data_IF_269827950508
#
_entry.id   IF_269827950508
#
_cell.length_a   1.000
_cell.length_b   1.000
_cell.length_c   1.000
_cell.angle_alpha   90.00
_cell.angle_beta   90.00
_cell.angle_gamma   90.00
#
_symmetry.space_group_name_H-M   'P 1'
#
loop_
_entity.id
_entity.type
_entity.pdbx_description
1 polymer ?
#
# COMPACT_ATOMS: atom_id res chain seq x y z
N UNK A 1 -28.08 10.45 -21.01
CA UNK A 1 -29.30 9.93 -20.74
C UNK A 1 -29.79 8.99 -22.35
N UNK A 2 -29.43 7.50 -22.74
CA UNK A 2 -29.90 6.80 -23.11
C UNK A 2 -31.27 6.38 -22.73
N UNK A 3 -32.38 6.98 -23.89
CA UNK A 3 -33.69 6.45 -23.95
C UNK A 3 -33.85 5.08 -24.26
N UNK A 4 -33.98 4.19 -22.54
CA UNK A 4 -34.61 2.64 -22.53
C UNK A 4 -33.33 2.03 -22.22
N UNK A 5 -32.08 2.52 -21.70
CA UNK A 5 -30.37 1.63 -22.50
C UNK A 5 -29.83 2.40 -20.96
N UNK A 6 -30.07 3.38 -19.83
CA UNK A 6 -29.53 3.89 -19.15
C UNK A 6 -28.83 5.05 -19.11
N UNK A 7 -27.63 5.55 -18.82
CA UNK A 7 -27.09 6.58 -18.83
C UNK A 7 -25.41 6.42 -18.96
N UNK A 8 -24.94 7.13 -20.12
CA UNK A 8 -23.12 7.26 -20.50
C UNK A 8 -23.01 8.38 -19.54
N UNK A 9 -21.45 7.93 -19.27
CA UNK A 9 -20.60 9.17 -18.18
C UNK A 9 -19.46 9.13 -18.78
N UNK A 10 -19.22 10.41 -19.12
CA UNK A 10 -17.48 10.58 -19.90
C UNK A 10 -16.75 11.88 -19.14
N UNK A 11 -15.54 11.42 -19.01
CA UNK A 11 -14.70 12.25 -18.47
C UNK A 11 -13.58 12.41 -18.72
N UNK A 12 -12.26 13.37 -18.36
CA UNK A 12 -10.95 13.63 -19.19
C UNK A 12 -9.95 12.01 -19.08
N UNK A 13 -10.56 11.87 -17.54
CA UNK A 13 -10.42 10.52 -17.17
C UNK A 13 -10.71 9.72 -16.82
N UNK A 14 -10.10 8.11 -15.90
CA UNK A 14 -10.94 7.60 -15.97
C UNK A 14 -11.73 7.74 -14.48
N UNK A 15 -10.84 8.64 -13.65
CA UNK A 15 -11.71 8.81 -11.97
C UNK A 15 -12.61 9.96 -12.29
N UNK A 16 -12.83 10.79 -13.64
CA UNK A 16 -13.73 11.82 -13.56
C UNK A 16 -15.14 10.80 -13.81
N UNK A 17 -14.72 9.63 -15.12
CA UNK A 17 -15.57 9.23 -15.51
C UNK A 17 -16.67 8.42 -14.67
N UNK A 18 -15.71 7.65 -13.79
CA UNK A 18 -16.36 7.10 -12.46
C UNK A 18 -16.77 7.88 -11.67
N UNK A 19 -16.52 9.28 -11.32
CA UNK A 19 -17.27 10.02 -10.15
C UNK A 19 -18.59 10.92 -10.39
N UNK A 20 -18.45 11.11 -12.17
CA UNK A 20 -19.53 11.07 -12.71
C UNK A 20 -20.70 10.33 -12.81
N UNK A 21 -20.31 9.19 -13.26
CA UNK A 21 -21.24 7.72 -13.07
C UNK A 21 -22.01 7.57 -11.73
N UNK A 22 -21.02 7.26 -10.42
CA UNK A 22 -20.92 7.26 -9.71
C UNK A 22 -22.12 8.67 -8.38
N UNK A 23 -22.09 9.87 -8.90
CA UNK A 23 -23.08 10.78 -8.86
C UNK A 23 -24.31 10.66 -9.32
N UNK A 24 -24.32 10.24 -10.71
CA UNK A 24 -25.42 10.34 -10.93
C UNK A 24 -26.58 8.90 -10.59
N UNK A 25 -26.04 8.06 -10.62
CA UNK A 25 -26.60 6.98 -9.78
C UNK A 25 -27.18 7.72 -8.52
N UNK A 26 -26.38 8.21 -7.69
CA UNK A 26 -26.95 8.36 -6.31
C UNK A 26 -27.94 9.66 -6.66
N UNK A 27 -28.00 10.52 -7.61
CA UNK A 27 -28.72 11.87 -8.03
C UNK A 27 -30.34 10.84 -8.76
N UNK A 28 -29.59 9.25 -9.57
CA UNK A 28 -31.28 8.82 -9.08
C UNK A 28 -31.80 8.39 -8.44
N UNK A 29 -31.18 7.94 -7.41
CA UNK A 29 -31.61 6.93 -6.26
C UNK A 29 -32.08 7.89 -5.35
N UNK A 30 -32.02 9.41 -4.98
CA UNK A 30 -33.02 10.24 -4.77
C UNK A 30 -34.30 10.77 -5.14
N UNK A 31 -33.86 10.57 -6.56
CA UNK A 31 -34.79 11.42 -7.29
C UNK A 31 -35.74 10.13 -7.65
N UNK A 32 -35.97 8.41 -7.71
CA UNK A 32 -36.49 7.63 -7.21
C UNK A 32 -37.16 7.55 -6.47
N UNK A 33 -36.79 7.61 -4.56
CA UNK A 33 -37.23 8.05 -3.32
C UNK A 33 -38.11 9.40 -3.48
N UNK A 34 -37.93 10.75 -4.50
CA UNK A 34 -38.78 12.01 -4.35
C UNK A 34 -39.75 11.63 -5.36
N UNK A 35 -39.72 10.85 -6.16
CA UNK A 35 -40.87 10.23 -7.06
C UNK A 35 -42.08 10.20 -6.75
N UNK A 36 -42.16 9.54 -5.23
CA UNK A 36 -43.44 9.14 -4.61
C UNK A 36 -44.18 10.75 -4.07
N UNK A 37 -43.37 11.56 -4.20
CA UNK A 37 -43.86 13.43 -4.06
C UNK A 37 -44.12 14.15 -4.93
N UNK A 38 -45.33 15.00 -4.41
CA UNK A 38 -46.22 15.82 -5.90
C UNK A 38 -45.08 16.95 -5.82
N UNK A 39 -44.98 17.46 -7.47
CA UNK A 39 -44.03 18.39 -7.60
C UNK A 39 -44.24 19.60 -6.71
N UNK A 40 -45.16 20.27 -6.25
CA UNK A 40 -45.72 21.08 -5.29
C UNK A 40 -44.59 21.47 -4.14
N UNK A 41 -44.72 19.91 -3.63
CA UNK A 41 -43.46 19.64 -2.40
C UNK A 41 -42.21 19.95 -2.36
N UNK A 42 -41.78 19.70 -3.50
CA UNK A 42 -40.24 19.92 -4.05
C UNK A 42 -40.07 21.50 -4.82
N UNK A 43 -38.96 22.04 -3.79
CA UNK A 43 -38.08 22.99 -3.64
C UNK A 43 -36.81 22.73 -5.03
N UNK A 44 -37.58 23.38 -6.18
CA UNK A 44 -36.32 23.60 -6.95
C UNK A 44 -35.11 24.48 -6.69
N UNK A 45 -33.79 23.96 -6.85
CA UNK A 45 -33.03 25.13 -6.95
C UNK A 45 -32.60 26.15 -8.07
N UNK A 46 -32.10 26.96 -7.76
CA UNK A 46 -31.87 28.12 -8.99
C UNK A 46 -30.75 27.91 -9.51
N UNK A 47 -30.81 28.26 -11.25
CA UNK A 47 -29.87 28.16 -11.75
C UNK A 47 -28.63 28.49 -11.42
N UNK A 48 -28.41 29.61 -10.76
CA UNK A 48 -27.19 30.07 -10.16
C UNK A 48 -26.79 29.48 -9.72
N UNK A 49 -27.61 28.78 -8.61
CA UNK A 49 -26.96 28.06 -7.25
C UNK A 49 -26.79 26.93 -7.52
N UNK A 50 -27.37 26.33 -8.32
CA UNK A 50 -26.87 24.93 -9.74
C UNK A 50 -25.49 25.41 -10.04
N UNK A 51 -25.41 26.38 -10.86
CA UNK A 51 -24.14 26.98 -11.40
C UNK A 51 -22.90 26.53 -10.62
N UNK A 52 -23.07 27.81 -9.42
CA UNK A 52 -22.15 27.49 -8.47
C UNK A 52 -22.15 26.59 -7.74
N UNK A 53 -23.33 25.60 -7.44
CA UNK A 53 -22.34 24.52 -6.89
C UNK A 53 -21.95 23.62 -7.76
N UNK A 54 -21.91 23.52 -9.22
CA UNK A 54 -21.27 22.82 -10.25
C UNK A 54 -19.78 22.94 -10.37
N UNK A 55 -19.56 24.62 -10.15
CA UNK A 55 -18.34 25.20 -10.11
C UNK A 55 -17.50 25.23 -8.88
N UNK A 56 -17.78 25.01 -7.94
CA UNK A 56 -16.99 24.72 -6.63
C UNK A 56 -16.77 23.55 -6.69
N UNK A 57 -17.66 22.76 -6.52
CA UNK A 57 -17.14 21.03 -6.29
C UNK A 57 -15.85 20.57 -7.85
N UNK A 58 -15.68 21.52 -8.74
CA UNK A 58 -14.61 21.42 -9.67
C UNK A 58 -13.67 22.28 -9.35
N UNK A 59 -13.68 23.20 -8.18
CA UNK A 59 -12.73 23.94 -7.69
C UNK A 59 -11.46 23.12 -7.02
N UNK A 60 -10.44 23.00 -7.14
CA UNK A 60 -9.12 22.24 -6.05
C UNK A 60 -9.09 23.22 -4.68
N UNK A 61 -8.46 22.57 -3.88
CA UNK A 61 -8.69 22.65 -2.38
C UNK A 61 -7.23 23.74 -2.96
N UNK A 62 -7.30 25.21 -1.83
CA UNK A 62 -6.30 25.91 -2.23
C UNK A 62 -4.29 25.59 -2.08
N UNK A 63 -4.27 23.95 -1.19
CA UNK A 63 -2.77 23.52 -1.83
C UNK A 63 -2.54 21.95 -1.97
N UNK A 64 -3.61 21.85 -3.31
CA UNK A 64 -3.98 20.81 -3.91
C UNK A 64 -2.55 20.71 -5.28
N UNK A 65 -1.32 21.01 -5.14
CA UNK A 65 -0.87 20.69 -7.10
C UNK A 65 -1.15 19.94 -7.80
N UNK A 66 -1.45 18.78 -7.55
CA UNK A 66 -2.05 17.70 -8.23
C UNK A 66 -3.68 17.16 -8.02
N UNK A 67 -4.36 17.88 -7.87
CA UNK A 67 -5.64 17.72 -7.46
C UNK A 67 -6.49 17.95 -8.91
N UNK A 68 -7.45 16.44 -8.33
CA UNK A 68 -8.27 15.86 -9.84
C UNK A 68 -9.88 15.42 -9.78
N UNK A 69 -10.80 16.16 -10.30
CA UNK A 69 -11.87 15.64 -9.82
C UNK A 69 -12.17 14.30 -9.71
N UNK A 70 -12.74 13.85 -8.76
CA UNK A 70 -13.07 12.29 -8.34
C UNK A 70 -11.64 11.88 -8.16
N UNK A 71 -10.21 11.98 -7.95
CA UNK A 71 -9.16 11.59 -8.19
C UNK A 71 -8.97 10.53 -6.88
N UNK A 72 -9.35 11.29 -5.36
CA UNK A 72 -8.95 11.20 -4.30
C UNK A 72 -9.66 10.20 -3.60
N UNK A 73 -10.88 10.60 -4.21
CA UNK A 73 -12.41 9.41 -3.69
C UNK A 73 -11.94 7.92 -4.77
N UNK A 74 -11.31 8.22 -6.37
CA UNK A 74 -11.31 6.82 -6.92
C UNK A 74 -10.03 6.23 -6.30
N UNK A 75 -9.18 6.54 -6.01
CA UNK A 75 -7.92 6.50 -5.06
C UNK A 75 -8.18 5.71 -3.90
N UNK A 76 -8.68 5.92 -3.03
CA UNK A 76 -9.35 5.55 -1.78
C UNK A 76 -10.51 4.22 -1.67
N UNK A 77 -11.19 3.96 -2.93
CA UNK A 77 -11.54 3.00 -3.18
C UNK A 77 -11.09 2.02 -3.69
N UNK A 78 -9.71 2.12 -4.63
CA UNK A 78 -8.96 1.11 -4.97
C UNK A 78 -7.74 0.85 -3.97
N UNK A 79 -7.51 1.79 -2.94
CA UNK A 79 -7.17 0.93 -1.54
C UNK A 79 -8.15 0.28 -1.51
N UNK A 80 -9.26 0.41 -0.70
CA UNK A 80 -10.35 -0.44 0.06
C UNK A 80 -10.27 -1.99 -0.73
N UNK A 81 -10.36 -1.98 -2.12
CA UNK A 81 -10.50 -3.02 -2.70
C UNK A 81 -8.67 -3.99 -3.00
N UNK A 82 -7.64 -2.98 -2.60
CA UNK A 82 -6.45 -4.06 -2.68
C UNK A 82 -6.36 -4.54 -1.05
N UNK A 83 -6.68 -3.82 -0.38
CA UNK A 83 -7.19 -4.30 0.94
C UNK A 83 -7.87 -5.81 1.07
N UNK A 84 -9.25 -5.73 0.36
CA UNK A 84 -9.63 -6.60 0.29
C UNK A 84 -8.93 -7.87 0.09
N UNK A 85 -8.47 -7.24 -1.33
CA UNK A 85 -7.30 -8.70 -1.78
C UNK A 85 -7.51 -8.56 -3.26
N UNK A 86 -8.60 -7.62 -3.53
CA UNK A 86 -8.81 -7.46 -5.44
C UNK A 86 -7.74 -7.33 -6.23
N UNK A 87 -6.70 -6.42 -5.70
CA UNK A 87 -5.45 -6.34 -6.63
C UNK A 87 -5.78 -5.77 -7.68
N UNK A 88 -6.23 -4.22 -7.10
CA UNK A 88 -6.59 -3.39 -8.55
C UNK A 88 -5.85 -3.06 -9.76
N UNK A 89 -4.25 -2.98 -9.47
CA UNK A 89 -2.99 -2.57 -9.80
C UNK A 89 -2.98 -0.81 -9.79
N UNK A 90 -3.94 -0.23 -9.53
CA UNK A 90 -4.02 1.37 -9.41
C UNK A 90 -2.92 1.62 -8.61
N UNK A 91 -2.33 2.92 -9.52
CA UNK A 91 -1.11 3.77 -8.97
C UNK A 91 -1.81 4.74 -8.10
N UNK A 92 -1.03 4.66 -6.90
CA UNK A 92 -1.45 5.41 -6.09
C UNK A 92 -0.79 6.61 -6.04
N UNK A 93 -1.68 7.81 -6.16
CA UNK A 93 -1.06 9.52 -5.85
C UNK A 93 -0.52 9.46 -4.44
N UNK A 94 -1.32 9.00 -3.63
CA UNK A 94 -0.81 9.73 -2.10
C UNK A 94 -0.04 8.58 -1.61
N UNK A 95 1.32 8.70 -1.15
CA UNK A 95 1.75 7.56 -0.58
C UNK A 95 1.41 7.51 0.64
N UNK A 96 1.40 5.65 0.96
CA UNK A 96 0.97 5.16 2.02
C UNK A 96 1.27 5.77 3.55
N UNK A 97 0.74 6.78 4.37
CA UNK A 97 0.76 6.97 5.38
C UNK A 97 0.17 5.73 6.33
N UNK A 98 1.45 4.54 6.52
CA UNK A 98 1.15 3.31 7.59
C UNK A 98 1.64 3.84 8.53
N UNK A 99 1.02 4.64 9.78
CA UNK A 99 1.22 4.65 11.09
C UNK A 99 2.16 3.97 11.18
N UNK A 100 3.07 4.55 12.52
CA UNK A 100 3.97 3.38 12.92
C UNK A 100 3.22 2.13 13.64
N UNK A 101 3.41 1.07 13.29
CA UNK A 101 3.30 -0.06 13.93
C UNK A 101 3.30 0.21 15.54
N UNK A 102 2.66 0.30 16.55
CA UNK A 102 3.00 0.57 18.23
C UNK A 102 4.32 -0.76 18.43
N UNK A 103 4.74 -0.52 18.46
CA UNK A 103 6.39 -1.36 18.88
C UNK A 103 5.75 -1.68 20.08
N UNK A 104 5.60 -3.39 19.78
CA UNK A 104 5.45 -3.89 20.99
C UNK A 104 6.13 -4.11 22.01
N UNK A 105 5.58 -3.31 23.23
CA UNK A 105 6.28 -2.97 24.40
C UNK A 105 6.37 -4.57 24.82
N UNK A 106 7.25 -5.06 24.95
CA UNK A 106 8.08 -6.62 25.70
C UNK A 106 8.72 -5.67 27.04
N UNK A 107 7.88 -6.19 27.71
CA UNK A 107 8.20 -6.28 29.61
C UNK A 107 9.14 -6.96 29.58
N UNK A 108 9.36 -8.58 29.04
CA UNK A 108 10.27 -9.09 29.15
C UNK A 108 11.55 -9.33 28.60
N UNK A 109 13.07 -9.30 29.18
CA UNK A 109 14.21 -9.54 28.84
C UNK A 109 13.52 -10.40 27.81
N UNK A 110 13.83 -10.35 25.87
CA UNK A 110 14.16 -11.53 25.02
C UNK A 110 15.49 -12.15 25.25
N UNK A 111 15.50 -12.78 25.44
CA UNK A 111 17.21 -13.79 24.93
C UNK A 111 17.35 -13.24 23.51
N UNK A 112 19.15 -13.27 23.27
CA UNK A 112 19.20 -12.56 21.98
C UNK A 112 19.30 -13.49 20.78
N UNK A 113 18.62 -14.68 21.10
CA UNK A 113 18.46 -15.58 20.11
C UNK A 113 16.94 -14.89 19.64
N UNK A 114 15.52 -14.45 20.11
CA UNK A 114 14.60 -14.51 19.59
C UNK A 114 14.52 -13.22 18.56
N UNK A 115 14.88 -13.76 17.55
CA UNK A 115 14.47 -12.76 16.22
C UNK A 115 12.69 -12.33 16.27
N UNK A 116 12.51 -11.76 16.91
CA UNK A 116 11.37 -10.56 17.09
C UNK A 116 11.06 -9.92 16.25
N UNK A 117 9.71 -9.36 15.65
CA UNK A 117 9.12 -8.58 14.47
C UNK A 117 9.77 -7.73 14.20
N UNK A 118 10.33 -7.06 14.86
CA UNK A 118 10.82 -6.08 15.20
C UNK A 118 12.48 -5.98 13.95
N UNK A 119 13.17 -6.82 14.00
CA UNK A 119 14.03 -6.94 12.91
C UNK A 119 13.53 -6.75 11.19
N UNK A 120 12.25 -7.35 11.02
CA UNK A 120 11.47 -7.29 9.81
C UNK A 120 10.76 -6.19 10.05
N UNK A 121 10.71 -5.51 10.83
CA UNK A 121 10.31 -4.16 10.51
C UNK A 121 11.35 -2.71 10.27
N UNK A 122 12.44 -2.98 11.19
CA UNK A 122 13.89 -2.19 10.55
C UNK A 122 14.02 -2.34 9.52
N UNK A 123 13.85 -3.70 8.87
CA UNK A 123 14.51 -4.27 7.60
C UNK A 123 13.56 -3.71 6.89
N UNK A 124 11.81 -3.60 6.52
CA UNK A 124 11.27 -2.77 5.86
C UNK A 124 11.20 -1.06 5.66
N UNK A 125 11.80 -0.36 6.37
CA UNK A 125 12.10 0.65 6.65
C UNK A 125 13.23 0.80 5.54
N UNK A 126 14.43 0.10 5.96
CA UNK A 126 15.19 0.48 5.02
C UNK A 126 14.56 0.24 3.77
N UNK A 127 14.34 -0.71 3.41
CA UNK A 127 13.63 -0.69 2.11
C UNK A 127 13.15 0.54 1.11
N UNK A 128 12.37 1.00 2.48
CA UNK A 128 11.47 2.29 1.96
C UNK A 128 12.17 3.66 2.24
N UNK A 129 13.30 3.61 3.27
CA UNK A 129 13.81 4.86 2.31
C UNK A 129 15.12 4.93 1.70
N UNK A 130 15.02 3.65 0.99
CA UNK A 130 16.39 3.13 -0.37
C UNK A 130 17.88 3.12 0.46
N UNK A 131 17.60 3.35 1.66
CA UNK A 131 19.21 2.71 1.96
C UNK A 131 20.01 1.61 2.04
N UNK A 132 19.16 0.85 1.49
CA UNK A 132 19.70 -0.10 1.45
C UNK A 132 20.61 -0.74 0.58
N UNK A 133 21.42 0.25 -0.11
CA UNK A 133 22.37 0.47 -0.55
C UNK A 133 23.71 0.91 -0.55
N UNK A 134 23.25 1.31 0.76
CA UNK A 134 24.43 2.24 1.09
C UNK A 134 24.80 1.82 2.47
N UNK A 135 25.15 0.69 2.64
CA UNK A 135 25.89 -0.36 3.52
C UNK A 135 27.03 -1.11 3.39
N UNK A 136 28.35 -0.27 2.61
CA UNK A 136 29.49 -0.78 2.31
C UNK A 136 30.61 -1.06 3.78
N UNK A 137 29.90 -2.40 3.92
CA UNK A 137 30.81 -2.72 5.36
C UNK A 137 29.94 -4.14 5.63
N UNK A 138 30.99 -5.12 5.81
CA UNK A 138 31.27 -6.87 6.24
C UNK A 138 29.70 -7.04 6.54
N UNK A 139 28.67 -7.37 5.49
CA UNK A 139 27.75 -8.05 5.02
C UNK A 139 27.87 -9.60 4.87
N UNK A 140 29.32 -10.03 5.46
CA UNK A 140 29.31 -11.38 4.95
C UNK A 140 29.22 -12.31 6.43
N UNK A 141 28.82 -12.08 7.24
CA UNK A 141 28.63 -12.89 8.70
C UNK A 141 27.03 -12.76 9.18
N UNK A 142 26.66 -11.65 8.81
CA UNK A 142 24.91 -11.68 9.32
C UNK A 142 24.07 -12.16 8.66
N UNK A 143 24.62 -12.70 6.92
CA UNK A 143 23.86 -13.78 6.53
C UNK A 143 24.01 -14.96 6.22
N UNK A 144 25.14 -15.70 7.73
CA UNK A 144 25.14 -17.03 8.26
C UNK A 144 24.05 -17.36 8.83
N UNK A 145 23.35 -18.30 7.84
CA UNK A 145 21.79 -19.28 8.48
C UNK A 145 22.43 -19.80 9.94
N UNK A 146 21.85 -18.64 11.25
CA UNK A 146 22.64 -19.36 12.23
C UNK A 146 21.93 -21.06 12.95
N UNK A 147 21.41 -21.61 11.74
CA UNK A 147 20.78 -23.02 12.78
C UNK A 147 20.89 -23.81 11.06
N UNK A 148 21.72 -23.66 10.01
CA UNK A 148 22.17 -24.92 9.57
C UNK A 148 22.97 -26.03 10.42
N UNK A 149 22.53 -27.41 10.92
CA UNK A 149 22.78 -28.23 11.69
C UNK A 149 24.40 -28.69 11.38
N UNK A 150 25.12 -28.18 10.10
CA UNK A 150 26.07 -28.58 9.61
C UNK A 150 27.01 -27.22 9.23
N UNK A 151 28.08 -27.09 10.22
CA UNK A 151 29.36 -26.14 10.23
C UNK A 151 30.37 -27.13 10.20
N UNK A 152 30.87 -27.77 9.06
CA UNK A 152 32.05 -28.70 8.69
C UNK A 152 33.27 -27.28 9.25
N UNK A 153 34.29 -27.84 10.29
CA UNK A 153 35.49 -27.38 10.62
C UNK A 153 36.26 -28.18 9.74
N UNK A 154 36.78 -27.37 9.06
CA UNK A 154 38.04 -27.67 8.07
C UNK A 154 39.21 -28.19 9.24
N UNK A 155 39.86 -29.07 9.87
CA UNK A 155 40.99 -29.74 10.24
C UNK A 155 41.99 -29.99 9.72
N UNK A 156 42.82 -29.33 9.66
CA UNK A 156 44.39 -30.13 9.11
C UNK A 156 44.62 -31.42 10.50
N UNK A 157 44.63 -32.16 9.76
CA UNK A 157 45.67 -33.14 11.18
C UNK A 157 46.53 -33.87 10.38
N UNK A 158 47.64 -34.37 11.01
CA UNK A 158 49.00 -34.74 10.36
C UNK A 158 48.75 -36.58 10.68
N UNK A 159 48.90 -37.34 9.64
CA UNK A 159 49.03 -38.87 9.75
C UNK A 159 49.84 -39.27 11.28
N UNK A 160 49.49 -39.80 12.46
CA UNK A 160 50.01 -40.24 13.05
C UNK A 160 50.35 -41.53 13.21
N UNK A 161 51.86 -41.41 13.29
CA UNK A 161 52.67 -43.29 13.43
C UNK A 161 53.30 -43.55 11.70
N UNK A 162 53.32 -42.32 11.18
CA UNK A 162 54.37 -43.09 10.18
C UNK A 162 55.52 -41.55 10.33
N UNK A 163 56.72 -41.98 9.94
CA UNK A 163 57.91 -41.34 10.04
C UNK A 163 57.92 -39.73 8.69
N UNK A 164 56.96 -39.93 8.13
CA UNK A 164 56.96 -38.42 7.40
C UNK A 164 55.50 -38.29 7.22
N UNK A 165 54.72 -37.64 8.27
CA UNK A 165 53.31 -37.52 8.29
C UNK A 165 52.79 -36.31 7.38
N UNK A 166 51.85 -36.96 6.86
CA UNK A 166 51.01 -35.83 5.41
C UNK A 166 49.99 -35.09 5.76
N UNK A 167 49.66 -33.82 5.61
CA UNK A 167 48.87 -33.21 6.11
C UNK A 167 47.84 -33.62 5.36
N UNK A 168 46.90 -33.96 5.98
CA UNK A 168 45.09 -34.67 5.38
C UNK A 168 44.01 -33.45 6.13
N UNK A 169 43.45 -32.87 5.06
CA UNK A 169 42.15 -32.81 5.68
C UNK A 169 40.97 -33.37 5.87
N UNK A 170 40.57 -32.94 7.02
CA UNK A 170 39.64 -33.58 7.49
C UNK A 170 38.12 -32.70 7.86
N UNK A 171 37.05 -33.09 7.35
CA UNK A 171 35.80 -31.90 7.65
C UNK A 171 35.46 -32.63 8.84
N UNK A 172 34.95 -31.98 9.69
CA UNK A 172 34.72 -32.34 11.07
C UNK A 172 32.99 -31.49 11.64
#
# INVERSE_FOLDING_TARGET
>A
MLSGGGALCCGATLEEAFYQAKNLNAACEVQLRLASLPLDELSLLDEETRRQMYESSRKPPSDAAKWRVGGEEFEALMRMLDNAGFRTGYIYRHPLVKNDVPRPKNDVEVPPAVSSLGYLLEEEELYKQGLWKKGGGKAGERTRWLNSPNVYQKVEVLETGTTDPKKITKWV
#
